data_IF_854798467295
#
_entry.id   IF_854798467295
#
_cell.length_a   1.000
_cell.length_b   1.000
_cell.length_c   1.000
_cell.angle_alpha   90.00
_cell.angle_beta   90.00
_cell.angle_gamma   90.00
#
_symmetry.space_group_name_H-M   'P 1'
#
loop_
_entity.id
_entity.type
_entity.pdbx_description
1 polymer ?
#
# COMPACT_ATOMS: atom_id res chain seq x y z
N UNK A 1 14.88 7.22 -32.56
CA UNK A 1 14.12 8.14 -31.07
C UNK A 1 13.06 7.09 -30.22
N UNK A 2 12.85 5.94 -30.85
CA UNK A 2 12.61 4.81 -29.95
C UNK A 2 13.09 4.22 -28.77
N UNK A 3 13.96 4.67 -28.38
CA UNK A 3 15.12 4.18 -27.76
C UNK A 3 15.04 5.08 -26.48
N UNK A 4 14.64 6.38 -26.34
CA UNK A 4 14.58 7.30 -25.40
C UNK A 4 13.44 7.20 -24.89
N UNK A 5 12.18 6.60 -25.72
CA UNK A 5 10.81 6.64 -25.25
C UNK A 5 10.91 5.69 -24.27
N UNK A 6 11.37 4.17 -24.64
CA UNK A 6 11.85 2.61 -24.02
C UNK A 6 12.09 3.44 -22.83
N UNK A 7 13.32 3.80 -22.62
CA UNK A 7 13.73 4.19 -21.03
C UNK A 7 13.01 4.75 -20.34
N UNK A 8 12.54 5.91 -21.00
CA UNK A 8 11.28 6.46 -20.08
C UNK A 8 10.35 5.77 -19.39
N UNK A 9 9.56 4.77 -20.13
CA UNK A 9 8.96 3.88 -19.49
C UNK A 9 9.19 2.72 -18.45
N UNK A 10 10.54 2.28 -18.90
CA UNK A 10 11.08 1.44 -17.78
C UNK A 10 11.51 2.09 -16.61
N UNK A 11 12.03 3.83 -16.61
CA UNK A 11 11.95 4.39 -15.74
C UNK A 11 10.76 4.67 -14.35
N UNK A 12 10.02 4.90 -15.45
CA UNK A 12 8.61 4.89 -14.46
C UNK A 12 8.04 3.74 -14.01
N UNK A 13 8.32 2.52 -14.21
CA UNK A 13 7.89 1.67 -14.08
C UNK A 13 8.62 0.96 -12.87
N UNK A 14 9.92 1.27 -13.24
CA UNK A 14 10.59 1.08 -12.03
C UNK A 14 10.42 2.02 -10.54
N UNK A 15 9.97 3.37 -10.61
CA UNK A 15 9.07 3.87 -10.20
C UNK A 15 8.27 3.99 -9.26
N UNK A 16 7.58 3.39 -9.76
CA UNK A 16 5.73 2.98 -9.48
C UNK A 16 6.28 1.75 -8.68
N UNK A 17 6.86 0.79 -9.04
CA UNK A 17 7.08 -0.75 -8.34
C UNK A 17 8.05 -0.23 -6.71
N UNK A 18 8.70 0.90 -7.31
CA UNK A 18 9.41 1.31 -5.58
C UNK A 18 8.79 2.25 -5.08
N UNK A 19 7.62 2.76 -4.92
CA UNK A 19 6.59 3.57 -4.72
C UNK A 19 5.53 2.02 -4.26
N UNK A 20 5.14 1.28 -4.53
CA UNK A 20 4.38 0.22 -4.20
C UNK A 20 5.07 -0.51 -3.26
N UNK A 21 6.17 -0.85 -3.17
CA UNK A 21 7.38 -1.23 -2.26
C UNK A 21 6.85 -0.75 -0.83
N UNK A 22 7.17 0.37 -0.85
CA UNK A 22 7.42 1.69 -0.06
C UNK A 22 5.79 1.67 1.06
N UNK A 23 4.54 1.37 0.09
CA UNK A 23 3.50 1.80 0.65
C UNK A 23 3.00 0.19 1.71
N UNK A 24 3.20 -1.08 0.61
CA UNK A 24 2.78 -2.37 1.13
C UNK A 24 3.79 -3.01 1.77
N UNK A 25 5.33 -2.83 2.03
CA UNK A 25 6.21 -3.05 3.13
C UNK A 25 6.09 -2.60 4.87
N UNK A 26 6.53 -3.11 5.78
CA UNK A 26 6.78 -2.40 6.67
C UNK A 26 8.31 -1.89 6.41
N UNK A 27 8.30 -0.36 6.99
CA UNK A 27 9.13 0.45 6.61
C UNK A 27 10.82 -0.07 7.73
N UNK A 28 10.61 -0.85 8.91
CA UNK A 28 11.30 -1.09 10.60
C UNK A 28 11.86 -2.61 9.10
N UNK A 29 11.21 -4.18 8.69
CA UNK A 29 11.66 -4.96 8.60
C UNK A 29 11.68 -5.50 7.34
N UNK A 30 11.14 -4.92 6.13
CA UNK A 30 10.57 -4.39 5.19
C UNK A 30 9.51 -5.95 4.39
N UNK A 31 9.28 -6.84 5.63
CA UNK A 31 8.15 -7.90 5.05
C UNK A 31 7.07 -7.08 4.52
N UNK A 32 6.51 -7.98 3.82
CA UNK A 32 4.83 -7.37 3.47
C UNK A 32 4.20 -7.20 4.44
N UNK A 33 3.08 -6.14 4.34
CA UNK A 33 2.11 -6.15 5.21
C UNK A 33 0.74 -6.57 4.84
N UNK A 34 0.21 -6.89 6.02
CA UNK A 34 -0.95 -7.71 6.48
C UNK A 34 -2.14 -6.58 6.29
N UNK A 35 -2.85 -6.78 5.01
CA UNK A 35 -4.20 -5.62 5.13
C UNK A 35 -5.33 -6.43 5.18
N UNK A 36 -6.45 -5.62 6.61
CA UNK A 36 -7.33 -5.93 6.72
C UNK A 36 -8.53 -4.76 6.64
N UNK A 37 -9.51 -5.42 5.84
CA UNK A 37 -10.81 -4.02 5.46
C UNK A 37 -11.88 -4.70 6.35
N UNK A 38 -12.53 -3.67 7.25
CA UNK A 38 -13.68 -3.94 8.07
C UNK A 38 -15.06 -3.44 8.00
N UNK A 39 -16.08 -4.24 7.75
CA UNK A 39 -16.99 -3.11 7.45
C UNK A 39 -17.71 -3.11 8.70
N UNK A 40 -18.12 -1.91 8.98
CA UNK A 40 -18.91 -1.38 10.23
C UNK A 40 -20.19 -0.81 9.70
N UNK A 41 -21.29 -1.68 9.86
CA UNK A 41 -22.63 -1.42 9.41
C UNK A 41 -23.28 -0.53 10.44
N UNK A 42 -23.24 -0.39 11.32
CA UNK A 42 -24.02 0.84 12.31
C UNK A 42 -23.09 2.08 12.10
N UNK A 43 -22.43 1.86 11.75
CA UNK A 43 -21.26 3.08 11.51
C UNK A 43 -21.16 4.02 10.03
N UNK A 44 -21.92 3.07 8.86
CA UNK A 44 -21.50 3.07 7.74
C UNK A 44 -20.42 3.25 7.11
N UNK A 45 -19.25 2.61 7.56
CA UNK A 45 -17.75 2.91 7.32
C UNK A 45 -17.08 2.07 7.05
N UNK A 46 -16.33 0.91 6.03
CA UNK A 46 -15.06 0.71 5.77
C UNK A 46 -14.04 1.28 6.32
N UNK A 47 -13.03 0.24 7.12
CA UNK A 47 -12.02 0.55 8.15
C UNK A 47 -11.00 0.07 7.25
N UNK A 48 -9.94 0.49 6.62
CA UNK A 48 -8.41 -0.29 6.20
C UNK A 48 -7.60 -0.05 6.89
N UNK A 49 -6.87 -1.54 7.87
CA UNK A 49 -5.89 -1.09 8.38
C UNK A 49 -5.01 -1.86 7.91
N UNK A 50 -3.29 -1.27 7.80
CA UNK A 50 -2.16 -2.58 7.30
C UNK A 50 -1.58 -2.63 8.99
N UNK A 51 -0.79 -3.68 8.86
CA UNK A 51 -0.61 -4.11 10.22
C UNK A 51 0.76 -4.98 9.46
N UNK A 52 2.03 -4.99 10.07
CA UNK A 52 3.01 -5.87 10.17
C UNK A 52 3.38 -7.04 11.39
N UNK A 53 2.80 -8.04 11.13
CA UNK A 53 3.02 -9.43 11.60
C UNK A 53 4.08 -9.65 12.66
N UNK A 54 5.46 -9.25 11.96
CA UNK A 54 6.48 -9.40 12.30
C UNK A 54 7.20 -8.48 13.34
N UNK A 55 6.88 -7.22 13.07
CA UNK A 55 7.45 -6.12 14.27
C UNK A 55 5.60 -5.83 15.24
N UNK A 56 4.98 -6.43 14.65
CA UNK A 56 3.53 -5.96 15.81
C UNK A 56 3.32 -4.49 16.05
N UNK A 57 3.02 -4.02 14.61
CA UNK A 57 3.10 -2.01 14.09
C UNK A 57 1.81 -2.25 13.28
N UNK A 58 0.91 -1.08 13.53
CA UNK A 58 -0.12 -0.74 12.42
C UNK A 58 0.94 0.03 11.81
N UNK A 59 0.95 0.36 10.58
CA UNK A 59 1.49 1.28 9.85
C UNK A 59 1.00 2.09 9.11
N UNK A 60 -1.06 1.70 8.58
CA UNK A 60 -1.54 2.96 7.86
C UNK A 60 -3.33 2.29 8.57
N UNK A 61 -4.15 3.18 8.95
CA UNK A 61 -5.37 3.32 8.94
C UNK A 61 -6.15 4.36 8.29
N UNK A 62 -6.92 3.89 7.96
CA UNK A 62 -8.06 4.61 6.83
C UNK A 62 -9.54 4.02 7.16
N UNK A 63 -10.50 5.46 6.82
CA UNK A 63 -11.79 5.29 7.24
C UNK A 63 -12.47 5.88 5.89
N UNK A 64 -13.37 4.81 5.21
CA UNK A 64 -14.15 5.35 4.12
C UNK A 64 -15.93 5.11 4.42
N UNK A 65 -16.78 6.45 4.20
CA UNK A 65 -17.91 6.43 4.36
C UNK A 65 -18.58 4.94 3.23
N UNK A 66 -19.67 4.44 3.45
CA UNK A 66 -20.30 3.50 2.51
C UNK A 66 -21.40 4.22 1.82
N UNK A 67 -20.90 4.46 0.48
CA UNK A 67 -22.06 5.56 0.06
C UNK A 67 -22.67 4.65 -0.78
#
# INVERSE_FOLDING_TARGET
>A
MDEIKQQEVENHQKKYQTFLQSINCCPLCTSPLTLIHEVDEESSIIKETAHCDQCDVETRRKEHPIQ
#
